data_IF_174624259729
#
_entry.id   IF_174624259729
#
_cell.length_a   1.000
_cell.length_b   1.000
_cell.length_c   1.000
_cell.angle_alpha   90.00
_cell.angle_beta   90.00
_cell.angle_gamma   90.00
#
_symmetry.space_group_name_H-M   'P 1'
#
loop_
_entity.id
_entity.type
_entity.pdbx_description
1 polymer ?
#
# COMPACT_ATOMS: atom_id res chain seq x y z
N UNK A 1 -1.66 -12.03 -15.28
CA UNK A 1 -1.35 -11.74 -14.00
C UNK A 1 -3.12 -11.65 -13.31
N UNK A 2 -2.85 -12.16 -12.15
CA UNK A 2 -4.54 -12.22 -11.37
C UNK A 2 -4.68 -10.91 -10.58
N UNK A 3 -5.68 -9.77 -11.03
CA UNK A 3 -5.48 -8.87 -10.65
C UNK A 3 -6.46 -8.43 -9.13
N UNK A 4 -5.45 -7.95 -8.30
CA UNK A 4 -6.18 -8.20 -6.89
C UNK A 4 -7.41 -7.03 -6.17
N UNK A 5 -7.27 -5.89 -6.03
CA UNK A 5 -8.54 -5.59 -5.76
C UNK A 5 -8.79 -5.06 -7.41
N UNK A 6 -8.43 -4.60 -8.59
CA UNK A 6 -9.49 -4.68 -9.52
C UNK A 6 -9.73 -5.83 -10.03
N UNK A 7 -11.12 -5.79 -11.03
CA UNK A 7 -11.67 -7.16 -10.91
C UNK A 7 -11.38 -7.09 -12.46
N UNK A 8 -11.58 -5.87 -13.50
CA UNK A 8 -11.22 -6.46 -14.85
C UNK A 8 -10.40 -4.61 -15.22
N UNK A 9 -9.77 -5.01 -16.07
CA UNK A 9 -9.26 -3.20 -17.02
C UNK A 9 -9.03 -3.50 -18.40
N UNK A 10 -8.77 -2.79 -19.12
CA UNK A 10 -8.25 -2.69 -20.65
C UNK A 10 -8.03 -1.37 -20.41
N UNK A 11 -7.09 -1.36 -21.81
CA UNK A 11 -6.37 -0.39 -22.45
C UNK A 11 -6.52 -0.15 -23.83
N UNK A 12 -7.07 1.44 -24.55
CA UNK A 12 -7.36 1.79 -25.60
C UNK A 12 -6.52 1.47 -26.74
N UNK A 13 -6.76 1.06 -28.12
CA UNK A 13 -6.39 0.76 -28.97
C UNK A 13 -5.33 1.76 -29.19
N UNK A 14 -4.93 2.79 -28.81
CA UNK A 14 -4.23 3.91 -29.05
C UNK A 14 -2.95 4.07 -28.31
N UNK A 15 -3.42 3.17 -26.86
CA UNK A 15 -2.71 3.25 -25.80
C UNK A 15 -2.23 4.31 -25.12
N UNK A 16 -3.64 5.46 -25.28
CA UNK A 16 -3.50 6.61 -24.23
C UNK A 16 -4.18 6.55 -23.28
N UNK A 17 -4.80 5.16 -22.87
CA UNK A 17 -6.13 5.49 -21.80
C UNK A 17 -6.10 3.96 -21.41
N UNK A 18 -6.10 4.33 -19.94
CA UNK A 18 -6.22 2.51 -19.07
C UNK A 18 -7.62 2.90 -18.43
N UNK A 19 -8.85 1.75 -18.48
CA UNK A 19 -9.89 1.74 -17.49
C UNK A 19 -9.56 0.62 -16.69
N UNK A 20 -10.33 0.61 -15.64
CA UNK A 20 -9.94 -0.14 -14.21
C UNK A 20 -11.29 -0.22 -13.63
N UNK A 21 -11.72 -1.44 -13.09
CA UNK A 21 -12.99 -1.36 -12.45
C UNK A 21 -12.82 -2.28 -11.11
N UNK A 22 -12.77 -1.42 -10.17
CA UNK A 22 -12.40 -2.32 -8.87
C UNK A 22 -13.55 -3.37 -8.19
N UNK A 23 -12.92 -4.24 -7.47
CA UNK A 23 -13.97 -5.47 -6.90
C UNK A 23 -14.89 -4.25 -5.92
N UNK A 24 -16.40 -4.67 -5.38
CA UNK A 24 -16.92 -4.40 -4.63
C UNK A 24 -16.52 -5.13 -3.41
N UNK A 25 -16.83 -4.57 -1.79
CA UNK A 25 -16.70 -4.94 -0.78
C UNK A 25 -15.16 -4.70 0.03
N UNK A 26 -14.72 -3.97 -0.98
CA UNK A 26 -13.21 -3.90 -0.51
C UNK A 26 -13.11 -2.78 1.08
N UNK A 27 -13.47 -3.59 2.08
CA UNK A 27 -13.50 -2.69 3.18
C UNK A 27 -11.97 -1.98 3.91
N UNK A 28 -11.95 -0.78 3.92
CA UNK A 28 -10.69 -0.20 4.65
C UNK A 28 -10.60 -0.62 5.94
N UNK A 29 -9.50 -1.07 6.41
CA UNK A 29 -9.78 -1.43 8.09
C UNK A 29 -9.09 -0.66 8.69
N UNK A 30 -9.52 -0.62 9.95
CA UNK A 30 -9.50 0.47 10.84
C UNK A 30 -8.10 -0.53 11.67
N UNK A 31 -6.96 1.16 11.93
CA UNK A 31 -6.51 0.05 12.80
C UNK A 31 -6.45 0.43 14.16
N UNK A 32 -5.33 -0.70 14.83
CA UNK A 32 -5.76 -0.71 16.26
C UNK A 32 -6.10 0.15 17.51
N UNK A 33 -6.80 -0.10 17.64
CA UNK A 33 -7.59 1.33 19.02
C UNK A 33 -8.24 2.62 18.40
N UNK A 34 -9.20 2.20 17.40
CA UNK A 34 -10.01 2.70 16.32
C UNK A 34 -11.13 2.16 15.67
N UNK A 35 -11.30 1.00 16.18
CA UNK A 35 -12.23 -0.52 15.89
C UNK A 35 -13.96 -0.07 15.65
N UNK A 36 -14.04 1.60 16.49
CA UNK A 36 -15.23 1.74 16.61
C UNK A 36 -15.60 2.58 15.03
N UNK A 37 -15.03 3.21 14.84
CA UNK A 37 -14.46 3.89 13.25
C UNK A 37 -15.05 3.03 12.22
N UNK A 38 -15.63 3.68 11.19
CA UNK A 38 -15.86 2.85 9.67
C UNK A 38 -15.58 4.02 8.50
N UNK A 39 -14.04 3.22 8.31
CA UNK A 39 -13.63 3.64 7.61
C UNK A 39 -14.02 3.70 6.06
N UNK A 40 -15.12 2.84 5.86
CA UNK A 40 -15.85 2.79 4.82
C UNK A 40 -15.21 1.16 3.65
N UNK A 41 -15.51 1.43 2.40
CA UNK A 41 -15.20 1.13 1.46
C UNK A 41 -14.25 1.53 0.15
N UNK A 42 -12.64 0.75 -0.02
CA UNK A 42 -12.12 1.24 -1.39
C UNK A 42 -13.44 1.89 -2.21
N UNK A 43 -13.77 2.52 -2.79
CA UNK A 43 -14.34 2.82 -4.30
C UNK A 43 -12.96 3.59 -5.01
N UNK A 44 -13.68 3.75 -6.57
CA UNK A 44 -13.00 4.89 -7.52
C UNK A 44 -12.51 6.01 -6.90
N UNK A 45 -13.28 6.89 -6.47
CA UNK A 45 -13.30 8.18 -5.60
C UNK A 45 -12.25 8.09 -4.65
N UNK A 46 -11.90 7.09 -3.77
CA UNK A 46 -10.86 6.92 -3.03
C UNK A 46 -9.67 6.74 -4.01
N UNK A 47 -9.55 5.66 -4.52
CA UNK A 47 -8.55 5.42 -5.77
C UNK A 47 -7.67 6.42 -6.55
N UNK A 48 -8.56 7.27 -6.86
CA UNK A 48 -8.48 8.23 -7.57
C UNK A 48 -7.93 9.53 -7.16
N UNK A 49 -7.67 9.63 -5.27
CA UNK A 49 -7.34 10.78 -4.23
C UNK A 49 -5.90 9.98 -4.33
N UNK A 50 -6.00 8.82 -4.30
CA UNK A 50 -4.59 8.12 -4.08
C UNK A 50 -3.50 8.24 -5.06
N UNK A 51 -4.45 7.99 -6.55
CA UNK A 51 -3.57 8.15 -7.17
C UNK A 51 -3.25 9.21 -7.77
N UNK A 52 -4.05 10.43 -7.39
CA UNK A 52 -3.46 11.46 -7.51
C UNK A 52 -2.83 12.17 -6.54
N UNK A 53 -2.82 12.07 -5.91
CA UNK A 53 -1.89 12.70 -4.52
C UNK A 53 -0.61 11.93 -5.05
N UNK A 54 -0.63 10.12 -5.39
CA UNK A 54 0.54 9.95 -5.19
C UNK A 54 1.91 10.36 -6.99
N UNK A 55 0.79 10.90 -7.89
CA UNK A 55 1.05 11.19 -8.83
C UNK A 55 1.80 12.46 -8.98
N UNK A 56 3.20 12.58 -9.46
CA UNK A 56 4.01 13.79 -9.43
C UNK A 56 3.33 14.57 -10.93
N UNK A 57 2.93 14.79 -11.36
CA UNK A 57 2.10 14.92 -12.33
C UNK A 57 1.14 15.89 -12.03
N UNK A 58 -0.02 15.19 -10.74
CA UNK A 58 -1.12 16.05 -10.15
C UNK A 58 -0.40 16.74 -9.05
N UNK A 59 0.17 15.72 -8.56
CA UNK A 59 1.00 16.47 -7.18
C UNK A 59 2.69 17.05 -7.18
N UNK A 60 3.03 17.75 -7.58
CA UNK A 60 4.46 18.46 -7.47
C UNK A 60 5.03 18.04 -5.86
N UNK A 61 4.58 18.07 -5.61
CA UNK A 61 4.77 18.05 -3.96
C UNK A 61 4.88 16.34 -3.09
N UNK A 62 4.13 15.83 -4.03
CA UNK A 62 4.27 14.45 -3.49
C UNK A 62 5.37 13.92 -2.95
N UNK A 63 5.20 13.12 -1.80
CA UNK A 63 6.57 12.55 -0.92
C UNK A 63 6.27 11.12 -1.66
N UNK A 64 5.27 10.55 -2.25
CA UNK A 64 5.23 9.12 -2.50
C UNK A 64 6.29 8.51 -3.69
N UNK A 65 7.31 7.60 -2.99
CA UNK A 65 8.04 6.72 -3.22
C UNK A 65 8.06 6.59 -5.31
N UNK A 66 7.21 6.37 -5.49
CA UNK A 66 7.05 6.51 -6.94
C UNK A 66 6.64 7.22 -7.72
N UNK A 67 6.06 8.83 -7.12
CA UNK A 67 5.51 9.81 -7.76
C UNK A 67 5.95 10.20 -8.74
N UNK A 68 7.37 9.85 -9.22
CA UNK A 68 7.91 10.47 -10.65
C UNK A 68 7.93 9.23 -11.77
N UNK A 69 7.73 8.04 -11.11
CA UNK A 69 7.16 6.31 -12.09
C UNK A 69 6.03 7.17 -12.62
N UNK A 70 5.10 7.36 -11.56
CA UNK A 70 3.83 7.73 -12.02
C UNK A 70 3.81 8.77 -12.89
N UNK A 71 4.49 10.14 -12.48
CA UNK A 71 4.59 11.46 -13.72
C UNK A 71 4.59 10.95 -15.27
N UNK A 72 5.72 9.70 -15.06
CA UNK A 72 6.22 9.54 -16.51
C UNK A 72 5.33 8.51 -17.35
N UNK A 73 4.10 8.32 -16.76
CA UNK A 73 3.55 6.81 -17.35
C UNK A 73 1.88 7.27 -17.51
N UNK A 74 1.77 8.18 -16.31
CA UNK A 74 -0.05 8.49 -16.00
C UNK A 74 -0.04 10.07 -15.97
N UNK A 75 -1.32 10.26 -16.98
CA UNK A 75 -1.98 11.62 -16.71
C UNK A 75 -2.83 11.45 -15.68
N UNK A 76 -3.58 12.40 -15.16
CA UNK A 76 -4.83 12.71 -14.12
C UNK A 76 -5.88 11.33 -14.20
N UNK A 77 -6.12 10.74 -13.17
CA UNK A 77 -7.01 9.91 -13.08
C UNK A 77 -8.38 10.16 -12.94
N UNK A 78 -9.49 9.50 -13.01
CA UNK A 78 -11.01 10.13 -13.10
C UNK A 78 -11.65 8.88 -12.36
N UNK A 79 -13.06 9.34 -11.37
CA UNK A 79 -13.55 8.09 -11.18
C UNK A 79 -15.00 8.58 -12.01
N UNK A 80 -15.58 7.26 -13.22
CA UNK A 80 -16.53 7.90 -14.14
C UNK A 80 -17.69 6.85 -13.52
N UNK A 81 -17.34 6.41 -12.42
CA UNK A 81 -18.36 5.77 -11.81
C UNK A 81 -18.23 5.17 -10.01
N UNK A 82 -19.01 4.45 -9.34
CA UNK A 82 -18.08 4.16 -7.66
C UNK A 82 -16.82 3.02 -8.14
N UNK A 83 -17.14 2.50 -8.92
CA UNK A 83 -15.78 1.17 -8.60
C UNK A 83 -15.06 1.31 -10.22
N UNK A 84 -15.54 1.89 -11.24
CA UNK A 84 -15.09 2.14 -12.55
C UNK A 84 -13.70 3.56 -12.10
N UNK A 85 -12.69 3.63 -12.31
CA UNK A 85 -11.67 4.48 -12.63
C UNK A 85 -10.94 4.68 -14.06
N UNK A 86 -10.70 6.04 -14.88
CA UNK A 86 -9.95 6.34 -16.09
C UNK A 86 -8.52 7.09 -15.86
N UNK A 87 -7.70 6.55 -16.48
CA UNK A 87 -6.46 7.21 -16.62
C UNK A 87 -6.00 7.03 -17.67
N UNK A 88 -5.39 8.62 -18.19
CA UNK A 88 -5.10 9.03 -19.16
C UNK A 88 -3.37 8.38 -19.28
N UNK A 89 -2.53 7.77 -20.26
CA UNK A 89 -1.26 7.63 -20.31
C UNK A 89 -0.67 8.70 -21.04
N UNK A 90 0.68 8.91 -20.61
CA UNK A 90 1.69 9.61 -21.47
C UNK A 90 2.30 9.03 -22.62
N UNK A 91 2.46 8.01 -23.30
CA UNK A 91 2.72 6.95 -23.71
C UNK A 91 2.13 5.38 -23.66
N UNK A 92 2.30 4.50 -24.55
CA UNK A 92 1.80 3.37 -24.72
C UNK A 92 2.80 2.49 -23.68
N UNK A 93 2.96 2.81 -22.42
CA UNK A 93 3.84 2.35 -21.41
C UNK A 93 3.05 1.71 -20.45
N UNK A 94 3.18 0.13 -20.32
CA UNK A 94 2.49 -0.59 -19.31
C UNK A 94 2.90 -1.47 -18.41
N UNK A 95 4.19 -0.71 -17.82
CA UNK A 95 5.12 -1.02 -16.79
C UNK A 95 3.97 -1.33 -15.37
N UNK A 96 3.36 -0.40 -15.41
CA UNK A 96 3.15 -0.25 -13.74
C UNK A 96 1.38 -0.76 -13.59
N UNK A 97 0.69 -1.18 -14.98
CA UNK A 97 -0.30 -1.82 -14.86
C UNK A 97 -0.60 -2.95 -14.44
N UNK A 98 -1.81 -3.80 -13.73
CA UNK A 98 -2.65 -2.49 -13.04
C UNK A 98 -1.98 -2.18 -11.80
N UNK A 99 -2.47 -0.63 -11.52
CA UNK A 99 -1.64 -0.03 -10.57
C UNK A 99 -1.71 -0.72 -8.96
N UNK A 100 -3.18 -1.32 -8.89
CA UNK A 100 -4.02 -1.87 -7.78
C UNK A 100 -3.05 -2.64 -7.21
N UNK A 101 -1.99 -3.76 -8.10
CA UNK A 101 -1.87 -4.39 -7.05
C UNK A 101 -0.44 -4.23 -6.42
N UNK A 102 0.58 -2.95 -7.07
CA UNK A 102 1.40 -2.91 -6.14
C UNK A 102 1.54 -1.46 -6.86
N UNK A 103 2.42 -0.84 -5.98
CA UNK A 103 3.15 0.64 -6.59
C UNK A 103 3.93 0.34 -7.96
N UNK A 104 4.32 1.30 -8.38
CA UNK A 104 4.98 1.02 -9.49
C UNK A 104 6.49 0.52 -9.34
N UNK A 105 6.85 -0.87 -10.23
CA UNK A 105 8.04 -1.67 -9.06
C UNK A 105 7.71 -2.39 -7.84
N UNK A 106 6.76 -2.16 -7.61
CA UNK A 106 7.14 -2.23 -5.62
C UNK A 106 7.29 -1.60 -4.88
N UNK A 107 8.07 -0.55 -5.56
CA UNK A 107 8.90 0.00 -4.68
C UNK A 107 8.26 1.39 -3.78
N UNK A 108 7.40 1.60 -3.55
CA UNK A 108 6.61 2.12 -2.62
C UNK A 108 5.42 1.52 -2.32
N UNK A 109 4.47 2.24 -1.43
CA UNK A 109 3.33 1.71 -0.51
C UNK A 109 2.38 1.50 -1.57
N UNK A 110 1.63 0.11 -1.19
CA UNK A 110 0.25 0.18 -1.68
C UNK A 110 -1.13 0.78 -1.68
N UNK A 111 -2.56 0.76 -2.30
CA UNK A 111 -3.23 1.79 -2.30
C UNK A 111 -3.80 1.87 -0.75
N UNK A 112 -4.28 2.83 -0.49
CA UNK A 112 -4.19 3.16 1.26
C UNK A 112 -4.92 4.46 1.08
N UNK A 113 -5.91 4.62 2.57
CA UNK A 113 -7.22 5.63 2.51
C UNK A 113 -6.01 6.97 2.53
N UNK A 114 -6.06 7.99 1.34
CA UNK A 114 -5.03 9.02 1.50
C UNK A 114 -6.08 10.43 2.44
N UNK A 115 -7.20 10.14 1.83
CA UNK A 115 -8.25 11.25 2.89
C UNK A 115 -7.97 11.35 3.82
N UNK A 116 -7.84 10.13 4.36
CA UNK A 116 -7.89 10.23 6.09
C UNK A 116 -6.99 11.48 6.50
N UNK A 117 -6.03 11.89 5.96
CA UNK A 117 -5.59 12.91 6.44
C UNK A 117 -6.09 14.52 6.02
N UNK A 118 -7.50 14.39 5.50
CA UNK A 118 -8.00 15.59 5.52
C UNK A 118 -9.18 15.53 6.81
N UNK A 119 -9.20 13.92 7.52
CA UNK A 119 -10.83 14.25 8.17
C UNK A 119 -10.10 14.05 9.45
N UNK A 120 -8.43 13.86 9.91
CA UNK A 120 -7.72 13.28 10.80
C UNK A 120 -6.94 14.22 11.35
N UNK A 121 -6.26 14.60 9.90
CA UNK A 121 -5.20 15.55 9.83
C UNK A 121 -3.48 14.81 9.45
N UNK A 122 -2.92 15.36 8.84
CA UNK A 122 -1.33 14.85 8.61
C UNK A 122 -1.07 13.55 9.73
N UNK A 123 -0.20 14.17 10.74
CA UNK A 123 0.52 13.68 11.76
C UNK A 123 -0.21 12.51 12.13
N UNK A 124 -1.63 12.51 12.26
CA UNK A 124 -2.61 11.14 12.54
C UNK A 124 -2.43 10.36 11.39
N UNK A 125 -2.65 10.76 10.24
CA UNK A 125 -2.64 10.07 9.13
C UNK A 125 -1.38 9.44 8.82
N UNK A 126 -0.17 10.15 9.17
CA UNK A 126 1.28 9.31 9.38
C UNK A 126 1.21 8.56 9.97
N UNK A 127 0.90 8.68 11.53
CA UNK A 127 1.24 7.12 12.40
C UNK A 127 -0.53 5.84 12.81
N UNK A 128 -1.04 6.44 11.44
CA UNK A 128 -2.78 5.17 11.48
C UNK A 128 -2.56 4.79 10.00
N UNK A 129 -1.86 4.18 9.50
CA UNK A 129 -2.03 3.64 7.93
C UNK A 129 -3.49 2.81 7.87
N UNK A 130 -4.13 3.62 6.98
CA UNK A 130 -5.49 2.51 6.64
C UNK A 130 -5.03 2.36 5.43
N UNK A 131 -5.25 1.02 5.01
CA UNK A 131 -5.24 0.04 3.68
C UNK A 131 -6.43 -1.32 3.66
N UNK A 132 -6.32 -1.65 2.46
CA UNK A 132 -7.37 -2.85 2.45
C UNK A 132 -6.79 -4.25 2.75
N UNK A 133 -5.78 -4.54 3.29
CA UNK A 133 -4.49 -5.56 3.04
C UNK A 133 -4.88 -6.34 4.37
N UNK A 134 -4.60 -7.59 4.66
CA UNK A 134 -4.86 -8.57 5.56
C UNK A 134 -4.13 -8.15 6.75
N UNK A 135 -3.67 -7.50 6.88
CA UNK A 135 -3.25 -6.60 8.57
C UNK A 135 -3.03 -5.44 8.60
N UNK A 136 -3.48 -5.07 9.97
CA UNK A 136 -3.45 -3.64 10.21
C UNK A 136 -2.45 -3.04 11.10
N UNK A 137 -2.11 -1.53 11.28
CA UNK A 137 -1.20 -1.69 11.80
C UNK A 137 -1.33 -1.50 13.62
N UNK A 138 -0.38 -2.15 14.21
CA UNK A 138 -0.78 -1.96 15.95
C UNK A 138 -0.38 -0.19 16.67
N UNK A 139 -0.53 -0.18 17.75
CA UNK A 139 -0.51 0.84 18.35
C UNK A 139 1.01 1.62 18.76
N UNK A 140 1.55 0.12 18.82
CA UNK A 140 3.24 0.26 19.48
C UNK A 140 3.93 0.47 18.54
N UNK A 141 3.87 1.64 17.19
CA UNK A 141 4.91 1.50 16.17
C UNK A 141 5.29 2.88 16.26
N UNK A 142 7.06 3.08 16.49
CA UNK A 142 7.51 4.24 16.75
C UNK A 142 8.58 3.91 15.64
N UNK A 143 8.75 4.83 14.94
CA UNK A 143 9.93 5.03 14.09
C UNK A 143 11.35 4.87 15.17
N UNK A 144 12.02 3.81 14.34
CA UNK A 144 13.64 3.94 14.87
C UNK A 144 13.58 2.49 15.76
N UNK A 145 12.46 2.00 16.25
CA UNK A 145 12.31 1.28 17.17
C UNK A 145 11.62 -0.65 16.52
N UNK A 146 10.20 -0.36 16.87
CA UNK A 146 9.08 -1.47 16.58
C UNK A 146 8.02 -1.20 15.58
N UNK A 147 6.98 -2.07 14.97
CA UNK A 147 5.68 -1.48 14.73
C UNK A 147 5.13 -2.88 14.82
N UNK A 148 4.07 -3.17 15.41
CA UNK A 148 3.32 -4.54 15.42
C UNK A 148 2.43 -4.14 14.10
N UNK A 149 1.84 -5.48 13.40
CA UNK A 149 0.65 -5.79 12.33
C UNK A 149 -0.46 -6.84 12.94
N UNK A 150 -1.62 -6.31 12.96
CA UNK A 150 -2.65 -7.66 13.90
C UNK A 150 -3.36 -8.00 12.28
N UNK A 151 -3.64 -9.55 12.60
CA UNK A 151 -4.22 -10.12 11.78
C UNK A 151 -5.88 -9.85 11.67
N UNK A 152 -6.34 -9.32 10.60
CA UNK A 152 -7.64 -8.86 10.22
C UNK A 152 -8.45 -10.33 10.17
N UNK A 153 -9.72 -10.69 10.76
CA UNK A 153 -9.98 -11.83 11.23
C UNK A 153 -10.64 -12.43 9.83
N UNK A 154 -11.55 -10.95 9.14
CA UNK A 154 -12.52 -11.85 8.03
C UNK A 154 -11.87 -10.49 6.31
N UNK A 155 -10.58 -10.83 5.56
CA UNK A 155 -10.10 -10.26 5.13
C UNK A 155 -10.82 -11.07 3.80
N UNK A 156 -11.19 -9.89 2.65
CA UNK A 156 -11.80 -9.77 1.39
C UNK A 156 -11.17 -11.17 0.52
N UNK A 157 -9.72 -11.25 0.68
CA UNK A 157 -8.89 -12.52 0.02
C UNK A 157 -8.68 -13.33 0.59
N UNK A 158 -8.07 -13.47 2.13
CA UNK A 158 -7.57 -14.33 2.71
C UNK A 158 -7.12 -13.33 4.01
N UNK A 159 -7.27 -14.49 5.33
CA UNK A 159 -6.94 -14.03 6.50
C UNK A 159 -5.67 -14.49 6.41
N UNK A 160 -4.90 -13.65 8.04
CA UNK A 160 -3.34 -14.18 8.34
C UNK A 160 -3.45 -15.01 8.65
N UNK A 161 -2.58 -16.03 8.89
CA UNK A 161 -2.81 -17.40 9.93
C UNK A 161 -1.83 -17.12 10.86
N UNK A 162 -1.16 -15.59 10.56
CA UNK A 162 -0.43 -15.57 12.12
C UNK A 162 -1.32 -14.08 12.75
N UNK A 163 -1.27 -14.68 14.15
CA UNK A 163 -1.96 -13.41 14.57
C UNK A 163 -1.77 -12.11 14.90
N UNK A 164 -0.48 -12.06 15.14
CA UNK A 164 0.42 -11.22 15.57
C UNK A 164 1.81 -11.12 14.52
N UNK A 165 2.50 -9.79 13.86
CA UNK A 165 3.12 -9.86 13.70
C UNK A 165 4.18 -8.79 14.39
N UNK A 166 5.40 -8.78 14.79
CA UNK A 166 6.62 -7.09 14.95
C UNK A 166 7.59 -7.31 14.50
N UNK A 167 7.67 -6.41 13.86
CA UNK A 167 8.78 -5.57 13.04
C UNK A 167 9.85 -4.76 13.98
N UNK A 168 11.03 -4.78 14.14
CA UNK A 168 11.68 -4.85 15.05
C UNK A 168 12.80 -4.34 14.27
N UNK A 169 13.54 -3.09 14.34
CA UNK A 169 14.73 -2.22 13.82
C UNK A 169 15.98 -2.32 14.56
N UNK A 170 16.71 -3.26 14.02
CA UNK A 170 17.94 -3.97 14.52
C UNK A 170 18.77 -3.18 13.70
N UNK A 171 19.94 -2.10 13.52
CA UNK A 171 20.53 -2.00 12.31
C UNK A 171 21.54 -2.32 12.43
N UNK A 172 22.29 -3.17 13.72
CA UNK A 172 23.61 -3.85 13.01
C UNK A 172 23.13 -5.55 13.26
N UNK A 173 23.92 -6.26 12.17
CA UNK A 173 23.65 -7.19 11.22
C UNK A 173 23.78 -8.15 12.41
N UNK A 174 25.15 -8.28 13.16
CA UNK A 174 25.41 -8.49 14.13
C UNK A 174 24.74 -8.98 15.31
N UNK A 175 23.70 -7.82 15.61
CA UNK A 175 22.97 -8.24 16.87
C UNK A 175 21.69 -9.15 15.92
N UNK A 176 21.50 -8.66 14.57
CA UNK A 176 20.25 -9.31 14.52
C UNK A 176 20.59 -11.27 14.21
N UNK A 177 21.79 -10.92 13.85
CA UNK A 177 22.10 -13.12 14.02
C UNK A 177 21.90 -13.29 15.40
N UNK A 178 22.31 -12.76 16.48
CA UNK A 178 22.84 -12.98 17.84
C UNK A 178 21.19 -13.80 18.05
N UNK A 179 20.10 -12.86 17.82
CA UNK A 179 18.85 -12.79 18.23
C UNK A 179 17.80 -13.85 17.37
N UNK A 180 18.35 -13.97 16.10
CA UNK A 180 18.06 -15.11 15.64
C UNK A 180 18.39 -16.56 16.06
N UNK A 181 19.30 -16.78 16.11
CA UNK A 181 19.98 -17.53 17.16
C UNK A 181 19.92 -18.17 18.48
N UNK A 182 19.52 -16.57 19.20
CA UNK A 182 18.58 -17.09 20.65
C UNK A 182 17.05 -17.01 20.27
N UNK A 183 16.34 -17.42 18.81
CA UNK A 183 15.16 -17.50 18.66
C UNK A 183 14.74 -16.64 19.37
N UNK A 184 14.93 -15.18 19.14
CA UNK A 184 14.00 -13.85 19.41
C UNK A 184 13.56 -13.23 18.20
N UNK A 185 14.06 -13.54 16.91
CA UNK A 185 13.74 -13.58 15.92
C UNK A 185 13.32 -14.35 15.02
N UNK A 186 12.02 -14.29 14.33
CA UNK A 186 11.70 -15.57 13.61
C UNK A 186 12.61 -15.47 11.70
N UNK A 187 12.68 -14.19 11.75
CA UNK A 187 13.56 -13.75 10.19
C UNK A 187 14.21 -12.27 10.33
N UNK A 188 14.90 -12.41 9.63
CA UNK A 188 16.05 -11.25 9.60
C UNK A 188 16.44 -10.81 7.96
N UNK A 189 16.93 -9.56 7.29
CA UNK A 189 16.95 -9.53 6.10
C UNK A 189 18.88 -9.54 6.28
N UNK A 190 19.47 -9.61 5.99
CA UNK A 190 21.02 -10.31 6.37
C UNK A 190 21.52 -9.93 4.48
N UNK A 191 23.04 -9.08 4.46
CA UNK A 191 24.08 -8.94 3.13
C UNK A 191 24.60 -10.15 3.13
N UNK A 192 25.00 -10.42 1.99
CA UNK A 192 25.61 -11.88 1.86
C UNK A 192 26.76 -11.86 2.46
N UNK A 193 27.47 -10.70 3.08
CA UNK A 193 28.85 -10.82 3.87
C UNK A 193 28.29 -11.16 5.44
N UNK A 194 27.18 -10.79 6.11
CA UNK A 194 26.58 -11.11 6.79
C UNK A 194 25.97 -12.84 7.11
N UNK A 195 25.95 -13.23 5.95
CA UNK A 195 25.03 -14.51 5.64
C UNK A 195 26.30 -15.95 6.56
N UNK A 196 27.56 -15.31 5.81
CA UNK A 196 28.99 -16.29 5.85
C UNK A 196 28.75 -16.27 7.38
N UNK A 197 28.50 -15.76 8.35
CA UNK A 197 28.38 -16.15 8.90
C UNK A 197 27.68 -16.71 10.19
N UNK A 198 26.33 -17.14 9.60
CA UNK A 198 25.24 -18.11 10.52
C UNK A 198 26.51 -19.21 10.68
#
# INVERSE_FOLDING_TARGET
>A
MNPFLVDTWDIDAAGTRARMTLKSGLKWQSPIGYEDEDFGELNAAELVEWFNRSNATTNPESTYGDGGDFAAIFLEAKAIDDLTIEIGLVAPVYYCLPVSQFGCLSAARGVHKVTSADTHGIDWARSHHIGTGPYVQGDDCKPGDRCSMHAVDSHWRTTGNVAKITGIQVPEATTQIAMLRMALLTWSRLTTSSFQRL
#
